data_IF_995600001926
#
_entry.id   IF_995600001926
#
_cell.length_a   1.000
_cell.length_b   1.000
_cell.length_c   1.000
_cell.angle_alpha   90.00
_cell.angle_beta   90.00
_cell.angle_gamma   90.00
#
_symmetry.space_group_name_H-M   'P 1'
#
loop_
_entity.id
_entity.type
_entity.pdbx_description
1 polymer ?
#
# COMPACT_ATOMS: atom_id res chain seq x y z
N UNK A 1 -14.42 4.16 5.67
CA UNK A 1 -13.67 4.44 4.32
C UNK A 1 -14.34 3.06 3.25
N UNK A 2 -13.87 3.50 2.26
CA UNK A 2 -14.02 2.62 0.78
C UNK A 2 -13.10 0.80 0.87
N UNK A 3 -11.56 1.38 1.47
CA UNK A 3 -10.88 0.63 1.52
C UNK A 3 -11.19 -0.63 2.81
N UNK A 4 -11.79 -0.04 4.07
CA UNK A 4 -12.36 -1.27 5.14
C UNK A 4 -12.98 -2.57 4.73
N UNK A 5 -14.24 -2.22 3.67
CA UNK A 5 -14.93 -3.00 3.16
C UNK A 5 -13.90 -4.31 2.44
N UNK A 6 -12.65 -4.01 1.50
CA UNK A 6 -11.57 -4.69 0.81
C UNK A 6 -10.77 -5.50 2.13
N UNK A 7 -10.41 -4.40 2.80
CA UNK A 7 -9.15 -4.81 3.54
C UNK A 7 -9.11 -6.09 4.91
N UNK A 8 -10.88 -6.32 4.77
CA UNK A 8 -11.41 -7.13 6.22
C UNK A 8 -11.08 -8.45 5.86
N UNK A 9 -11.47 -8.86 4.25
CA UNK A 9 -11.13 -10.24 4.10
C UNK A 9 -9.22 -10.71 4.03
N UNK A 10 -8.54 -9.90 3.94
CA UNK A 10 -7.26 -10.39 3.82
C UNK A 10 -6.75 -10.48 4.84
N UNK A 11 -6.99 -9.57 6.04
CA UNK A 11 -6.73 -9.34 7.73
C UNK A 11 -6.96 -10.89 7.98
N UNK A 12 -8.40 -11.16 8.51
CA UNK A 12 -9.43 -12.09 8.92
C UNK A 12 -8.46 -13.23 8.21
N UNK A 13 -8.39 -13.26 6.77
CA UNK A 13 -7.85 -15.26 6.36
C UNK A 13 -6.80 -15.00 6.43
N UNK A 14 -5.65 -14.12 6.74
CA UNK A 14 -4.13 -14.29 7.33
C UNK A 14 -4.20 -14.61 8.65
N UNK A 15 -5.05 -14.07 9.76
CA UNK A 15 -5.59 -14.49 11.10
C UNK A 15 -5.92 -16.19 11.43
N UNK A 16 -7.08 -15.70 10.76
CA UNK A 16 -8.06 -17.46 10.97
C UNK A 16 -7.70 -18.32 10.46
N UNK A 17 -6.60 -18.24 9.17
CA UNK A 17 -6.06 -19.48 8.24
C UNK A 17 -4.68 -19.83 8.41
N UNK A 18 -3.61 -19.17 8.92
CA UNK A 18 -2.58 -18.71 8.66
C UNK A 18 -1.29 -19.16 10.04
N UNK A 19 -2.58 -18.34 10.83
CA UNK A 19 -1.90 -18.27 12.55
C UNK A 19 -2.51 -19.70 13.03
N UNK A 20 -1.47 -20.35 14.08
CA UNK A 20 -2.43 -21.26 14.69
C UNK A 20 -3.06 -20.91 16.07
N UNK A 21 -2.76 -19.62 16.90
CA UNK A 21 -3.73 -18.90 17.74
C UNK A 21 -5.17 -18.73 17.15
N UNK A 22 -5.05 -18.05 15.61
CA UNK A 22 -5.90 -17.39 15.08
C UNK A 22 -6.86 -19.28 14.44
N UNK A 23 -6.63 -19.82 13.94
CA UNK A 23 -6.96 -21.22 13.56
C UNK A 23 -7.87 -22.20 14.52
N UNK A 24 -6.92 -22.30 16.23
CA UNK A 24 -7.95 -22.89 17.50
C UNK A 24 -9.29 -21.39 17.57
N UNK A 25 -9.23 -20.41 17.31
CA UNK A 25 -10.02 -19.34 18.12
C UNK A 25 -10.91 -19.45 17.12
N UNK A 26 -10.86 -19.41 15.79
CA UNK A 26 -11.73 -19.37 14.68
C UNK A 26 -12.99 -19.63 14.91
N UNK A 27 -13.42 -20.53 15.07
CA UNK A 27 -14.93 -21.02 15.20
C UNK A 27 -15.37 -20.49 16.41
N UNK A 28 -14.94 -20.32 17.69
CA UNK A 28 -15.65 -19.59 18.65
C UNK A 28 -15.49 -18.33 18.53
N UNK A 29 -14.67 -17.39 17.73
CA UNK A 29 -14.74 -15.90 17.25
C UNK A 29 -16.14 -15.58 16.26
N UNK A 30 -16.04 -16.44 15.20
CA UNK A 30 -17.22 -16.55 14.46
C UNK A 30 -18.62 -16.97 15.15
N UNK A 31 -18.95 -17.56 16.44
CA UNK A 31 -20.08 -17.55 17.10
C UNK A 31 -20.03 -16.78 17.80
N UNK A 32 -19.04 -15.29 18.17
CA UNK A 32 -19.53 -14.31 18.79
C UNK A 32 -20.64 -13.51 18.11
N UNK A 33 -21.26 -12.74 19.14
CA UNK A 33 -21.88 -11.93 18.05
C UNK A 33 -22.04 -10.32 18.66
N UNK A 34 -22.12 -9.46 17.47
CA UNK A 34 -21.93 -8.19 17.15
C UNK A 34 -22.78 -7.69 18.20
N UNK A 35 -22.83 -6.02 18.62
CA UNK A 35 -23.81 -5.64 19.26
C UNK A 35 -24.73 -5.09 18.75
N UNK A 36 -25.20 -6.03 17.63
CA UNK A 36 -26.51 -5.67 17.30
C UNK A 36 -26.92 -7.23 17.03
N UNK A 37 -26.52 -7.68 17.66
CA UNK A 37 -26.75 -9.32 17.77
C UNK A 37 -26.71 -10.05 17.18
N UNK A 38 -25.68 -9.85 15.74
CA UNK A 38 -25.25 -10.66 14.32
C UNK A 38 -24.10 -11.39 14.83
N UNK A 39 -24.19 -12.80 14.31
CA UNK A 39 -22.91 -13.38 14.48
C UNK A 39 -21.75 -12.75 13.70
N UNK A 40 -20.25 -12.83 13.79
CA UNK A 40 -19.54 -12.00 13.53
C UNK A 40 -19.25 -13.14 11.82
N UNK A 41 -19.27 -14.63 12.09
CA UNK A 41 -19.25 -15.62 10.67
C UNK A 41 -20.99 -14.89 9.53
N UNK A 42 -21.70 -14.61 10.09
CA UNK A 42 -22.26 -14.01 9.21
C UNK A 42 -22.31 -12.71 8.43
N UNK A 43 -21.44 -12.17 9.63
CA UNK A 43 -20.86 -10.51 9.20
C UNK A 43 -19.83 -11.06 7.72
N UNK A 44 -19.13 -11.56 8.45
CA UNK A 44 -17.70 -11.44 7.60
C UNK A 44 -18.28 -12.72 6.11
N UNK A 45 -19.45 -13.39 5.97
CA UNK A 45 -20.15 -13.92 5.09
C UNK A 45 -20.98 -12.93 4.18
N UNK A 46 -21.52 -11.89 4.98
CA UNK A 46 -22.10 -10.97 3.80
C UNK A 46 -20.92 -9.83 3.55
N UNK A 47 -20.05 -9.45 3.51
CA UNK A 47 -19.13 -8.53 3.45
C UNK A 47 -18.27 -9.30 2.14
N UNK A 48 -18.03 -10.56 2.39
CA UNK A 48 -17.49 -11.48 1.17
C UNK A 48 -18.56 -11.45 0.16
N UNK A 49 -19.78 -11.20 0.24
CA UNK A 49 -20.43 -11.53 -0.74
C UNK A 49 -20.60 -10.11 -1.34
N UNK A 50 -20.38 -8.85 -0.82
CA UNK A 50 -20.42 -7.24 -0.90
C UNK A 50 -19.52 -7.38 -1.99
N UNK A 51 -17.86 -8.16 -1.59
CA UNK A 51 -16.51 -7.37 -2.19
C UNK A 51 -16.69 -8.53 -3.78
N UNK A 52 -17.64 -9.75 -3.54
CA UNK A 52 -17.39 -10.12 -4.92
C UNK A 52 -18.50 -9.57 -6.07
N UNK A 53 -19.43 -8.93 -5.51
CA UNK A 53 -20.89 -8.14 -6.47
C UNK A 53 -19.81 -6.86 -6.93
N UNK A 54 -19.30 -6.02 -5.79
CA UNK A 54 -18.70 -4.66 -6.33
C UNK A 54 -17.67 -4.94 -7.40
N UNK A 55 -16.63 -6.24 -7.22
CA UNK A 55 -15.62 -7.14 -7.94
C UNK A 55 -15.96 -7.27 -9.43
N UNK A 56 -17.84 -7.50 -9.60
CA UNK A 56 -18.02 -8.76 -10.59
C UNK A 56 -18.02 -7.66 -11.91
N UNK A 57 -17.99 -6.30 -12.06
CA UNK A 57 -18.17 -5.90 -13.30
C UNK A 57 -16.78 -5.53 -14.12
N UNK A 58 -15.68 -5.15 -13.29
CA UNK A 58 -14.64 -5.15 -13.59
C UNK A 58 -14.18 -6.85 -14.69
N UNK A 59 -14.34 -7.70 -13.16
CA UNK A 59 -13.98 -8.79 -13.84
C UNK A 59 -14.34 -9.09 -14.92
N UNK A 60 -16.22 -8.98 -15.37
CA UNK A 60 -16.51 -9.41 -16.94
C UNK A 60 -16.03 -8.32 -17.47
N UNK A 61 -16.01 -6.98 -17.19
CA UNK A 61 -15.67 -6.21 -18.43
C UNK A 61 -14.11 -5.18 -18.03
N UNK A 62 -12.89 -5.64 -17.94
CA UNK A 62 -11.68 -5.05 -17.43
C UNK A 62 -11.34 -3.53 -18.02
N UNK A 63 -11.86 -2.65 -17.29
CA UNK A 63 -11.90 -1.48 -17.47
C UNK A 63 -11.72 -0.29 -16.57
N UNK A 64 -11.29 0.54 -16.44
CA UNK A 64 -11.40 1.47 -15.36
C UNK A 64 -12.30 1.91 -15.09
N UNK A 65 -13.25 2.04 -15.76
CA UNK A 65 -15.05 2.49 -15.62
C UNK A 65 -15.84 1.79 -14.70
N UNK A 66 -15.19 0.29 -14.41
CA UNK A 66 -15.84 -0.46 -13.83
C UNK A 66 -15.16 -0.98 -12.18
N UNK A 67 -14.06 -0.46 -12.16
CA UNK A 67 -13.21 -0.26 -10.96
C UNK A 67 -13.79 0.19 -9.95
N UNK A 68 -13.31 -0.16 -8.86
CA UNK A 68 -13.88 1.05 -7.12
C UNK A 68 -13.47 2.29 -7.36
N UNK A 69 -14.51 2.97 -7.78
CA UNK A 69 -14.08 4.12 -7.60
C UNK A 69 -15.05 4.82 -6.23
N UNK A 70 -14.02 6.07 -5.84
CA UNK A 70 -14.83 6.83 -4.38
C UNK A 70 -16.09 7.02 -4.57
N UNK A 71 -16.81 7.49 -3.64
CA UNK A 71 -18.22 7.76 -3.69
C UNK A 71 -18.35 9.02 -4.49
N UNK A 72 -19.42 9.41 -5.61
CA UNK A 72 -19.78 10.21 -6.00
C UNK A 72 -19.64 11.83 -4.80
N UNK A 73 -19.26 12.91 -5.93
CA UNK A 73 -18.94 14.54 -4.77
C UNK A 73 -17.56 14.13 -3.66
N UNK A 74 -17.21 13.02 -2.93
CA UNK A 74 -15.93 12.19 -2.02
C UNK A 74 -15.19 12.37 -2.36
N UNK A 75 -14.27 12.78 -1.91
CA UNK A 75 -12.39 12.94 -2.44
C UNK A 75 -11.98 12.08 -1.08
N UNK A 76 -12.45 11.52 -0.48
CA UNK A 76 -11.86 10.74 0.49
C UNK A 76 -12.43 9.35 0.65
N UNK A 77 -11.86 8.08 0.69
CA UNK A 77 -12.17 7.18 0.90
C UNK A 77 -11.32 6.09 1.42
N UNK A 78 -9.61 6.35 1.32
CA UNK A 78 -8.95 4.93 1.67
C UNK A 78 -7.42 5.68 3.30
N UNK A 79 -7.30 4.72 3.26
CA UNK A 79 -5.99 5.46 4.70
C UNK A 79 -5.76 6.64 4.97
N UNK A 80 -5.11 7.37 3.47
CA UNK A 80 -4.72 8.78 3.39
C UNK A 80 -5.51 9.95 3.91
N UNK A 81 -7.00 9.41 3.89
CA UNK A 81 -8.09 10.22 4.61
C UNK A 81 -7.79 11.72 4.60
N UNK A 82 -7.59 12.32 3.25
CA UNK A 82 -7.39 13.72 2.87
C UNK A 82 -7.79 14.14 1.61
N UNK A 83 -8.64 14.85 1.47
CA UNK A 83 -9.44 15.40 0.44
C UNK A 83 -8.36 15.55 -0.74
N UNK A 84 -7.03 15.75 -0.66
CA UNK A 84 -6.14 15.34 -1.90
C UNK A 84 -5.05 14.83 -1.38
N UNK A 85 -5.65 13.51 -1.09
CA UNK A 85 -4.51 12.34 -0.76
C UNK A 85 -4.10 11.63 -1.83
N UNK A 86 -5.18 11.48 -2.99
CA UNK A 86 -4.91 11.32 -4.20
C UNK A 86 -4.84 12.02 -5.52
N UNK A 87 -4.35 13.30 -5.08
CA UNK A 87 -4.15 14.08 -6.12
C UNK A 87 -4.82 15.78 -6.01
N UNK A 88 -6.03 15.00 -5.74
CA UNK A 88 -7.57 15.70 -5.65
C UNK A 88 -8.54 15.81 -6.68
N UNK A 89 -7.95 14.71 -7.67
CA UNK A 89 -8.70 14.76 -9.06
C UNK A 89 -8.73 13.22 -8.96
N UNK A 90 -7.58 12.18 -8.45
CA UNK A 90 -7.89 10.87 -7.88
C UNK A 90 -9.32 10.65 -7.77
N UNK A 91 -9.72 9.50 -8.19
CA UNK A 91 -10.83 8.69 -7.96
C UNK A 91 -10.85 7.29 -8.29
N UNK A 92 -10.01 6.59 -8.85
CA UNK A 92 -9.76 4.78 -8.17
C UNK A 92 -8.49 5.00 -7.23
N UNK A 93 -8.80 4.59 -6.50
CA UNK A 93 -6.80 4.23 -5.70
C UNK A 93 -6.42 3.30 -5.91
N UNK A 94 -4.81 3.22 -6.13
CA UNK A 94 -4.06 2.07 -6.29
C UNK A 94 -4.67 0.93 -5.59
N UNK A 95 -3.99 1.15 -4.14
CA UNK A 95 -4.38 0.44 -2.99
C UNK A 95 -5.72 -0.32 -2.69
N UNK A 96 -6.40 0.22 -3.02
CA UNK A 96 -8.50 -0.98 -3.51
C UNK A 96 -8.26 -1.43 -4.21
N UNK A 97 -7.58 -0.63 -5.35
CA UNK A 97 -8.07 -1.43 -7.18
C UNK A 97 -7.32 -2.26 -7.38
N UNK A 98 -6.09 -2.20 -7.23
CA UNK A 98 -4.54 -2.71 -7.43
C UNK A 98 -4.05 -3.98 -6.54
N UNK A 99 -4.83 -3.75 -5.24
CA UNK A 99 -4.11 -4.70 -4.27
C UNK A 99 -5.44 -5.12 -3.62
N UNK A 100 -6.35 -4.65 -3.00
CA UNK A 100 -7.41 -4.80 -1.62
C UNK A 100 -8.39 -5.37 -2.40
N UNK A 101 -9.16 -5.22 -4.00
CA UNK A 101 -10.00 -6.30 -4.45
C UNK A 101 -9.07 -7.29 -4.84
N UNK A 102 -8.23 -7.30 -5.28
CA UNK A 102 -7.87 -8.89 -5.64
C UNK A 102 -7.58 -9.70 -4.55
N UNK A 103 -7.18 -9.15 -3.72
CA UNK A 103 -6.36 -9.75 -1.66
C UNK A 103 -7.67 -10.32 -1.54
N UNK A 104 -8.60 -9.32 -1.46
CA UNK A 104 -10.13 -9.55 -0.55
C UNK A 104 -10.55 -11.04 -1.33
N UNK A 105 -11.02 -11.19 -2.91
CA UNK A 105 -11.36 -12.41 -3.58
C UNK A 105 -10.48 -13.49 -3.36
N UNK A 106 -8.74 -13.52 -3.12
CA UNK A 106 -8.40 -14.57 -3.03
C UNK A 106 -8.39 -14.69 -1.20
N UNK A 107 -9.01 -14.07 -0.56
CA UNK A 107 -9.27 -14.42 0.90
C UNK A 107 -10.60 -14.91 0.75
N UNK A 108 -11.38 -14.49 0.11
CA UNK A 108 -12.77 -15.12 -0.05
C UNK A 108 -12.63 -16.71 -0.40
N UNK A 109 -11.86 -17.14 -1.42
CA UNK A 109 -11.32 -18.08 -2.03
C UNK A 109 -11.01 -18.82 -1.13
N UNK A 110 -10.15 -18.81 -0.42
CA UNK A 110 -9.42 -19.40 0.96
C UNK A 110 -10.06 -19.88 2.25
N UNK A 111 -11.27 -18.99 2.39
CA UNK A 111 -12.67 -18.95 3.31
C UNK A 111 -13.32 -19.99 3.14
N UNK A 112 -13.72 -19.88 1.81
CA UNK A 112 -14.83 -20.65 1.16
C UNK A 112 -14.21 -22.03 1.19
N UNK A 113 -12.68 -22.64 0.98
CA UNK A 113 -12.13 -23.75 1.14
C UNK A 113 -11.97 -24.16 2.23
N UNK A 114 -11.75 -23.29 3.37
CA UNK A 114 -11.84 -23.91 4.65
C UNK A 114 -12.93 -24.56 5.20
N UNK A 115 -14.09 -23.91 4.92
CA UNK A 115 -15.87 -24.43 5.49
C UNK A 115 -15.80 -24.10 6.83
N UNK A 116 -14.83 -22.83 7.27
CA UNK A 116 -15.21 -22.49 8.46
C UNK A 116 -16.18 -21.38 8.44
N UNK A 117 -16.74 -20.67 7.24
CA UNK A 117 -17.95 -19.88 6.96
C UNK A 117 -19.15 -21.31 6.68
N UNK A 118 -19.46 -22.04 6.52
CA UNK A 118 -20.26 -23.00 6.20
C UNK A 118 -22.00 -22.74 6.98
N UNK A 119 -21.22 -23.02 8.78
CA UNK A 119 -22.22 -22.72 9.60
C UNK A 119 -23.14 -21.14 9.14
N UNK A 120 -23.08 -20.61 8.40
CA UNK A 120 -23.12 -19.12 8.92
C UNK A 120 -23.94 -18.47 7.16
N UNK A 121 -24.09 -19.72 6.25
CA UNK A 121 -24.05 -19.19 5.24
C UNK A 121 -23.65 -18.75 4.53
N UNK A 122 -22.06 -19.27 4.57
CA UNK A 122 -20.82 -19.22 3.76
C UNK A 122 -20.20 -19.60 2.76
N UNK A 123 -21.09 -21.28 2.38
CA UNK A 123 -20.26 -21.45 1.27
C UNK A 123 -20.31 -20.65 -0.14
N UNK A 124 -20.91 -19.78 -0.29
CA UNK A 124 -20.71 -19.12 -0.79
C UNK A 124 -20.57 -19.09 -2.55
N UNK A 125 -21.45 -20.53 -2.60
CA UNK A 125 -21.95 -21.10 -3.96
C UNK A 125 -22.27 -19.87 -5.05
N UNK A 126 -22.99 -19.21 -4.52
CA UNK A 126 -23.76 -17.89 -5.32
C UNK A 126 -22.96 -17.28 -5.73
N UNK A 127 -21.45 -16.83 -5.19
CA UNK A 127 -20.75 -15.92 -6.14
C UNK A 127 -19.91 -16.49 -7.20
N UNK A 128 -20.38 -17.20 -7.99
CA UNK A 128 -19.40 -17.73 -9.11
C UNK A 128 -17.86 -18.01 -8.93
N UNK A 129 -17.25 -18.15 -9.85
CA UNK A 129 -15.88 -18.11 -10.17
C UNK A 129 -14.77 -17.30 -9.49
N UNK A 130 -15.17 -16.69 -8.05
CA UNK A 130 -14.36 -16.13 -7.13
C UNK A 130 -13.03 -16.35 -7.70
N UNK A 131 -12.36 -17.54 -8.20
CA UNK A 131 -10.65 -17.51 -8.35
C UNK A 131 -10.63 -17.15 -9.66
N UNK A 132 -11.20 -17.00 -10.55
CA UNK A 132 -11.32 -16.71 -11.90
C UNK A 132 -11.20 -14.93 -11.62
N UNK A 133 -12.29 -14.12 -10.55
CA UNK A 133 -12.32 -13.19 -10.40
C UNK A 133 -11.27 -12.65 -9.88
N UNK A 134 -10.76 -13.31 -8.72
CA UNK A 134 -9.34 -12.30 -8.31
C UNK A 134 -8.00 -12.69 -9.36
N UNK A 135 -8.37 -13.47 -10.43
CA UNK A 135 -6.77 -13.93 -11.53
C UNK A 135 -7.41 -12.84 -12.15
N UNK A 136 -8.35 -12.40 -12.78
CA UNK A 136 -8.40 -11.03 -13.69
C UNK A 136 -8.37 -9.71 -12.94
N UNK A 137 -8.62 -9.53 -11.43
CA UNK A 137 -8.55 -8.42 -10.72
C UNK A 137 -7.18 -8.26 -10.90
N UNK A 138 -6.52 -9.33 -10.04
CA UNK A 138 -4.77 -9.38 -10.10
C UNK A 138 -3.97 -9.14 -11.17
N UNK A 139 -4.11 -9.66 -11.76
CA UNK A 139 -3.87 -9.31 -13.67
C UNK A 139 -4.17 -8.13 -14.40
N UNK A 140 -5.42 -7.36 -14.46
CA UNK A 140 -5.73 -6.81 -15.16
C UNK A 140 -5.59 -5.05 -14.77
N UNK A 141 -5.91 -5.17 -13.15
CA UNK A 141 -6.24 -3.79 -12.49
C UNK A 141 -5.22 -3.01 -12.28
N UNK A 142 -3.94 -3.99 -11.65
CA UNK A 142 -2.23 -3.09 -11.64
C UNK A 142 -2.00 -2.78 -13.17
N UNK A 143 -2.00 -3.11 -14.23
CA UNK A 143 -1.88 -2.76 -15.62
C UNK A 143 -2.19 -1.38 -15.93
N UNK A 144 -3.64 -0.98 -15.23
CA UNK A 144 -4.15 0.14 -15.77
C UNK A 144 -3.58 1.66 -14.66
N UNK A 145 -3.25 1.06 -13.80
CA UNK A 145 -1.72 2.39 -13.20
C UNK A 145 -0.69 2.00 -13.72
N UNK A 146 0.03 1.36 -14.31
CA UNK A 146 1.26 1.09 -14.99
C UNK A 146 1.64 3.01 -15.63
N UNK A 147 2.35 3.38 -14.85
CA UNK A 147 3.27 4.48 -15.78
C UNK A 147 4.74 4.17 -16.18
N UNK A 148 5.18 4.29 -17.91
CA UNK A 148 5.89 4.43 -17.75
C UNK A 148 6.84 5.96 -18.73
N UNK A 149 7.94 5.69 -18.14
CA UNK A 149 8.91 7.00 -18.57
C UNK A 149 10.16 6.23 -19.53
N UNK A 150 10.44 7.32 -20.17
CA UNK A 150 11.98 7.05 -20.85
C UNK A 150 12.93 7.75 -19.74
N UNK A 151 13.84 6.98 -19.54
CA UNK A 151 15.36 7.51 -18.75
C UNK A 151 15.76 8.94 -18.85
N UNK A 152 15.27 9.22 -20.05
CA UNK A 152 15.76 10.66 -20.29
C UNK A 152 14.56 12.00 -19.39
N UNK A 153 13.05 11.35 -19.94
CA UNK A 153 12.41 12.34 -19.19
C UNK A 153 12.30 11.90 -17.47
N UNK A 154 12.36 10.60 -16.89
CA UNK A 154 12.69 10.57 -15.45
C UNK A 154 14.00 11.55 -15.00
N UNK A 155 14.94 11.33 -15.70
CA UNK A 155 16.17 12.50 -14.89
C UNK A 155 16.01 13.65 -15.27
N UNK A 156 15.04 14.07 -16.29
CA UNK A 156 14.54 15.49 -16.52
C UNK A 156 13.40 16.11 -15.32
N UNK A 157 12.59 15.29 -15.01
CA UNK A 157 11.73 15.40 -14.13
C UNK A 157 12.32 15.54 -12.53
N UNK A 158 13.12 14.22 -12.11
CA UNK A 158 13.58 14.32 -10.95
C UNK A 158 14.85 15.11 -10.86
N UNK A 159 15.85 15.76 -12.30
CA UNK A 159 16.55 16.57 -11.57
C UNK A 159 15.96 18.36 -11.46
N UNK A 160 14.86 18.55 -11.85
CA UNK A 160 13.44 20.02 -11.62
C UNK A 160 13.02 19.54 -10.64
N UNK A 161 13.07 18.44 -10.05
CA UNK A 161 12.38 18.50 -9.04
C UNK A 161 12.96 18.54 -7.60
N UNK A 162 14.31 17.83 -7.95
CA UNK A 162 15.29 18.26 -6.67
C UNK A 162 16.21 19.83 -6.66
N UNK A 163 15.97 20.11 -7.50
CA UNK A 163 16.41 22.01 -7.54
C UNK A 163 15.34 22.70 -6.82
N UNK A 164 14.28 22.57 -7.43
CA UNK A 164 13.17 23.21 -6.70
C UNK A 164 13.04 22.91 -5.04
N UNK A 165 13.46 21.22 -4.52
CA UNK A 165 13.13 21.05 -3.06
C UNK A 165 14.80 21.46 -2.31
N UNK A 166 15.76 21.93 -3.30
CA UNK A 166 17.41 21.97 -2.71
C UNK A 166 18.05 20.95 -2.24
N UNK A 167 17.61 19.69 -2.98
CA UNK A 167 18.28 18.31 -2.37
C UNK A 167 19.29 18.37 -3.78
N UNK A 168 19.93 16.94 -3.37
CA UNK A 168 20.56 16.07 -4.81
C UNK A 168 20.48 15.20 -5.16
N UNK A 169 20.33 15.15 -6.38
CA UNK A 169 20.25 14.43 -7.28
C UNK A 169 20.92 12.92 -7.12
N UNK A 170 21.09 11.90 -6.21
CA UNK A 170 22.10 11.02 -6.17
C UNK A 170 21.78 9.73 -7.07
N UNK A 171 20.67 9.35 -7.48
CA UNK A 171 20.43 8.50 -8.68
C UNK A 171 19.72 8.91 -9.51
N UNK A 172 20.44 8.67 -10.48
CA UNK A 172 19.67 8.73 -11.83
C UNK A 172 19.35 7.42 -12.84
N UNK A 173 18.04 7.47 -13.71
CA UNK A 173 17.53 6.13 -14.05
C UNK A 173 18.74 5.90 -15.33
N UNK A 174 19.14 4.75 -15.80
CA UNK A 174 19.80 3.93 -16.88
C UNK A 174 18.90 3.56 -17.88
N UNK A 175 17.56 2.92 -17.58
CA UNK A 175 16.97 2.11 -18.29
C UNK A 175 15.27 3.17 -17.84
N UNK A 176 13.99 2.61 -18.91
CA UNK A 176 13.01 3.25 -18.56
C UNK A 176 12.41 2.96 -17.46
N UNK A 177 12.06 4.04 -16.51
CA UNK A 177 11.26 4.09 -15.50
C UNK A 177 9.79 3.37 -15.53
N UNK A 178 9.62 2.20 -14.83
CA UNK A 178 8.17 2.25 -14.36
C UNK A 178 7.78 1.75 -13.16
N UNK A 179 6.62 2.15 -12.65
CA UNK A 179 5.72 2.31 -11.57
C UNK A 179 4.08 2.16 -11.30
N UNK A 180 3.72 1.45 -10.13
CA UNK A 180 2.23 2.44 -10.53
C UNK A 180 1.94 3.65 -10.32
N UNK A 181 1.28 4.27 -10.55
CA UNK A 181 0.30 5.84 -10.06
C UNK A 181 -0.61 5.32 -9.29
N UNK A 182 -0.59 6.21 -7.94
CA UNK A 182 -1.60 6.71 -6.66
C UNK A 182 -2.82 6.06 -7.10
N UNK A 183 -3.15 6.85 -8.34
CA UNK A 183 -4.77 6.83 -8.69
C UNK A 183 -4.93 7.31 -9.68
N UNK A 184 -6.04 6.79 -10.43
CA UNK A 184 -6.61 7.02 -11.51
C UNK A 184 -7.53 8.40 -11.59
N UNK A 185 -7.68 9.11 -12.05
CA UNK A 185 -8.58 9.91 -12.25
C UNK A 185 -10.17 10.07 -12.80
N UNK A 186 -11.09 10.70 -12.79
CA UNK A 186 -12.66 10.79 -13.45
C UNK A 186 -12.56 9.80 -14.87
N UNK A 187 -11.34 10.03 -15.64
CA UNK A 187 -11.21 9.65 -16.86
C UNK A 187 -10.11 8.62 -17.04
N UNK A 188 -10.17 8.12 -16.16
CA UNK A 188 -8.87 6.98 -16.03
C UNK A 188 -7.73 7.16 -16.41
N UNK A 189 -7.19 8.10 -16.39
CA UNK A 189 -5.50 9.38 -16.91
C UNK A 189 -4.60 8.58 -15.53
N UNK A 190 -3.93 8.27 -15.26
CA UNK A 190 -2.96 8.08 -14.04
C UNK A 190 -2.55 9.60 -13.36
N UNK A 191 -2.77 9.34 -11.69
CA UNK A 191 -2.26 10.55 -11.39
C UNK A 191 -0.60 10.30 -10.56
N UNK A 192 0.69 9.96 -11.57
CA UNK A 192 1.83 9.86 -11.48
C UNK A 192 2.76 10.08 -10.51
N UNK A 193 2.17 9.73 -9.50
CA UNK A 193 2.95 9.93 -7.69
C UNK A 193 3.57 8.32 -7.62
N UNK A 194 5.17 8.57 -7.19
CA UNK A 194 5.12 7.08 -6.22
C UNK A 194 4.67 7.23 -5.04
N UNK A 195 4.57 5.99 -4.39
CA UNK A 195 3.61 5.49 -3.42
C UNK A 195 4.48 4.42 -2.57
N UNK A 196 4.01 4.59 -1.59
CA UNK A 196 4.67 3.34 -0.62
C UNK A 196 3.20 2.14 -0.28
N UNK A 197 2.68 2.41 -1.38
CA UNK A 197 1.55 1.15 -1.00
C UNK A 197 1.34 -0.17 -1.51
N UNK A 198 3.21 -0.16 -2.28
CA UNK A 198 2.98 -1.50 -2.80
C UNK A 198 3.73 -2.19 -1.75
N UNK A 199 3.59 -1.52 -0.30
CA UNK A 199 4.10 -2.51 1.14
C UNK A 199 2.33 -3.12 0.91
N UNK A 200 1.24 -2.76 0.67
CA UNK A 200 -0.11 -3.57 0.86
C UNK A 200 0.43 -4.60 -0.22
N UNK A 201 0.72 -4.47 -1.38
CA UNK A 201 0.54 -5.39 -2.57
C UNK A 201 1.30 -6.63 -2.20
N UNK A 202 2.80 -6.22 -1.43
CA UNK A 202 3.81 -7.27 -1.11
C UNK A 202 3.25 -7.98 0.48
N UNK A 203 2.36 -7.43 1.40
CA UNK A 203 1.77 -7.92 2.43
C UNK A 203 0.35 -8.88 2.66
N UNK A 204 -0.51 -8.47 1.13
CA UNK A 204 -1.69 -9.35 0.65
C UNK A 204 -1.74 -10.08 -0.37
N UNK A 205 -0.60 -9.45 -0.92
CA UNK A 205 -0.47 -10.03 -2.93
C UNK A 205 0.40 -11.18 -2.73
N UNK A 206 -0.28 -11.99 -3.81
CA UNK A 206 1.12 -13.11 -4.26
C UNK A 206 1.77 -12.13 -5.65
N UNK A 207 2.55 -10.99 -5.71
CA UNK A 207 2.64 -10.69 -6.98
C UNK A 207 3.72 -11.35 -7.69
N UNK A 208 3.65 -11.46 -8.87
CA UNK A 208 4.63 -12.33 -9.42
C UNK A 208 6.24 -11.54 -10.06
N UNK A 209 6.84 -12.18 -10.88
CA UNK A 209 8.36 -11.10 -11.23
C UNK A 209 7.88 -10.14 -11.31
N UNK A 210 7.23 -9.74 -12.72
CA UNK A 210 6.92 -8.26 -13.27
C UNK A 210 6.73 -7.36 -12.47
N UNK A 211 5.27 -7.70 -11.40
CA UNK A 211 4.71 -6.73 -10.48
C UNK A 211 5.52 -6.43 -9.64
N UNK A 212 6.78 -7.97 -8.71
CA UNK A 212 7.62 -7.01 -7.97
C UNK A 212 8.57 -6.50 -8.68
N UNK A 213 8.90 -6.25 -9.74
CA UNK A 213 9.63 -5.41 -10.57
C UNK A 213 9.39 -4.06 -10.34
N UNK A 214 8.08 -3.78 -11.00
CA UNK A 214 7.91 -2.68 -10.82
C UNK A 214 7.41 -1.86 -9.65
N UNK A 215 6.73 -2.53 -9.18
CA UNK A 215 6.61 -2.51 -7.24
C UNK A 215 7.59 -1.83 -6.63
N UNK A 216 8.76 -2.18 -6.37
CA UNK A 216 9.75 -1.83 -5.76
C UNK A 216 10.86 -1.30 -6.52
N UNK A 217 11.42 -1.28 -7.81
CA UNK A 217 12.74 -0.79 -8.18
C UNK A 217 12.68 0.60 -8.36
N UNK A 218 11.72 1.06 -8.66
CA UNK A 218 11.38 2.73 -8.52
C UNK A 218 11.37 3.45 -6.97
N UNK A 219 10.33 2.72 -6.02
CA UNK A 219 10.30 3.40 -4.57
C UNK A 219 11.42 3.08 -4.38
N UNK A 220 12.34 1.73 -4.43
CA UNK A 220 13.35 1.87 -3.11
C UNK A 220 14.62 2.71 -4.29
N UNK A 221 14.72 3.23 -4.85
CA UNK A 221 15.50 4.61 -5.05
C UNK A 221 15.82 5.15 -3.95
N UNK A 222 16.92 5.85 -3.84
CA UNK A 222 16.91 7.59 -3.00
C UNK A 222 15.92 8.31 -3.34
N UNK A 223 15.49 9.06 -2.66
CA UNK A 223 14.85 10.12 -2.81
C UNK A 223 16.24 11.59 -3.85
N UNK A 224 15.40 11.90 -4.76
CA UNK A 224 14.05 12.68 -5.20
C UNK A 224 13.91 11.10 -6.01
N UNK A 225 14.55 10.23 -6.50
CA UNK A 225 14.09 9.71 -7.87
C UNK A 225 13.69 8.49 -6.96
N UNK A 226 13.03 7.87 -5.93
CA UNK A 226 12.54 6.86 -5.05
C UNK A 226 12.09 7.51 -3.79
N UNK A 227 11.66 6.53 -2.88
CA UNK A 227 11.18 7.35 -1.27
C UNK A 227 12.25 7.00 -0.44
N UNK A 228 13.43 6.51 -0.29
CA UNK A 228 14.21 6.41 0.52
C UNK A 228 14.87 6.85 1.01
N UNK A 229 15.38 7.65 2.29
CA UNK A 229 15.73 8.69 3.13
C UNK A 229 16.85 8.22 3.92
N UNK A 230 17.78 9.07 4.47
CA UNK A 230 17.99 8.67 5.69
C UNK A 230 16.94 9.21 7.46
N UNK A 231 16.01 10.00 6.59
CA UNK A 231 15.24 10.14 7.46
C UNK A 231 14.32 9.62 7.67
N UNK A 232 13.88 8.22 6.45
CA UNK A 232 12.53 7.74 6.38
C UNK A 232 12.33 6.97 5.07
N UNK A 233 11.29 6.28 5.30
CA UNK A 233 10.66 5.82 3.47
C UNK A 233 9.21 6.82 3.47
N UNK A 234 9.63 7.38 2.87
CA UNK A 234 8.70 8.65 2.13
C UNK A 234 7.20 7.86 1.99
N UNK A 235 6.09 8.50 2.23
CA UNK A 235 4.34 7.66 1.61
C UNK A 235 3.98 8.32 0.34
N UNK A 236 4.64 9.22 0.03
CA UNK A 236 4.82 10.08 -1.76
C UNK A 236 5.79 10.60 -2.10
N UNK A 237 5.66 10.74 -3.13
CA UNK A 237 6.76 11.44 -4.11
C UNK A 237 6.90 11.95 -5.42
N UNK A 238 6.26 13.48 -5.61
CA UNK A 238 5.38 13.79 -6.81
C UNK A 238 6.71 14.00 -7.80
N UNK A 239 7.68 13.51 -7.90
CA UNK A 239 9.10 13.84 -8.49
C UNK A 239 8.60 13.43 -10.45
N UNK A 240 8.16 12.10 -10.18
CA UNK A 240 7.90 12.19 -11.72
C UNK A 240 6.47 12.70 -12.12
N UNK A 241 5.57 13.22 -11.28
CA UNK A 241 4.29 14.08 -12.09
C UNK A 241 5.04 15.19 -12.42
N UNK A 242 3.85 16.38 -12.91
CA UNK A 242 3.71 17.44 -13.31
C UNK A 242 4.10 18.42 -11.90
N UNK A 243 4.63 19.20 -12.38
CA UNK A 243 4.69 20.72 -11.41
C UNK A 243 3.48 21.05 -10.27
N UNK A 244 2.27 21.04 -11.01
CA UNK A 244 1.05 21.58 -10.34
C UNK A 244 0.84 19.87 -9.39
N UNK A 245 1.36 18.83 -9.17
CA UNK A 245 1.41 17.96 -7.95
C UNK A 245 2.69 18.43 -6.70
N UNK A 246 3.46 19.23 -7.11
CA UNK A 246 4.72 18.88 -6.12
C UNK A 246 3.96 19.62 -4.72
N UNK A 247 3.07 20.99 -4.80
CA UNK A 247 2.51 21.21 -3.47
C UNK A 247 1.52 20.31 -2.90
N UNK A 248 1.00 19.74 -4.01
CA UNK A 248 0.11 19.05 -3.19
C UNK A 248 0.46 18.11 -2.38
N UNK A 249 1.86 17.32 -2.69
CA UNK A 249 2.56 16.18 -1.74
C UNK A 249 3.50 16.69 -1.07
N UNK A 250 3.77 17.60 -1.00
CA UNK A 250 5.16 18.26 -0.11
C UNK A 250 5.09 17.84 1.21
N UNK A 251 6.31 18.19 2.01
CA UNK A 251 6.39 17.65 3.08
C UNK A 251 5.50 18.15 4.17
N UNK A 252 4.92 19.20 4.01
CA UNK A 252 4.24 19.71 5.45
C UNK A 252 2.62 18.83 4.73
N UNK A 253 2.70 17.92 3.95
CA UNK A 253 1.10 17.17 4.34
C UNK A 253 1.49 15.73 4.00
N UNK A 254 0.21 15.12 5.77
CA UNK A 254 0.48 13.82 6.03
C UNK A 254 0.31 12.87 4.69
N UNK A 255 -0.31 13.37 3.76
CA UNK A 255 -0.65 12.04 2.53
C UNK A 255 0.98 12.33 1.62
N UNK A 256 1.75 13.01 1.45
CA UNK A 256 2.96 13.93 0.64
C UNK A 256 4.10 13.47 0.74
N UNK A 257 5.27 13.77 1.53
CA UNK A 257 6.71 13.90 1.20
C UNK A 257 7.09 13.44 3.00
N UNK A 258 6.38 12.88 3.57
CA UNK A 258 6.51 12.78 4.85
C UNK A 258 6.53 11.13 4.93
N UNK A 259 6.90 10.74 5.91
CA UNK A 259 7.32 9.19 6.88
C UNK A 259 6.28 8.70 7.79
N UNK A 260 5.65 7.52 7.39
CA UNK A 260 4.52 6.88 9.07
C UNK A 260 5.10 5.78 9.32
N UNK A 261 5.56 5.57 10.47
CA UNK A 261 6.18 4.36 11.26
C UNK A 261 5.17 3.23 10.57
N UNK A 262 4.08 3.33 10.18
CA UNK A 262 3.25 2.13 10.47
C UNK A 262 3.46 1.72 8.32
N UNK A 263 3.90 2.05 7.76
CA UNK A 263 4.04 1.65 6.22
C UNK A 263 5.61 1.88 5.66
N UNK A 264 6.43 1.95 7.21
CA UNK A 264 7.53 1.00 6.71
C UNK A 264 7.73 -0.30 7.62
N UNK A 265 6.81 -0.39 8.79
CA UNK A 265 6.29 -1.83 9.06
C UNK A 265 5.47 -2.67 8.53
N UNK A 266 5.27 -1.80 7.48
CA UNK A 266 3.80 -2.75 6.66
C UNK A 266 5.25 -3.28 5.21
N UNK A 267 5.98 -2.52 4.88
CA UNK A 267 6.55 -2.62 3.70
C UNK A 267 7.80 -4.17 4.21
N UNK A 268 8.06 -3.78 5.66
CA UNK A 268 9.25 -4.86 6.34
C UNK A 268 8.39 -6.63 6.49
N UNK A 269 6.87 -6.24 6.38
CA UNK A 269 6.17 -7.40 6.93
C UNK A 269 6.33 -7.73 5.28
N UNK A 270 5.68 -7.38 4.30
CA UNK A 270 5.35 -7.56 2.68
C UNK A 270 6.87 -8.23 2.52
N UNK A 271 7.86 -7.84 2.76
CA UNK A 271 9.27 -8.02 2.16
C UNK A 271 9.52 -9.28 2.94
N UNK A 272 9.46 -9.28 4.03
CA UNK A 272 9.55 -10.35 4.83
C UNK A 272 8.31 -12.06 4.51
N UNK A 273 7.46 -11.63 4.54
CA UNK A 273 6.29 -12.57 3.63
C UNK A 273 6.67 -12.95 1.85
N UNK A 274 7.16 -11.89 1.43
CA UNK A 274 7.43 -12.53 0.09
C UNK A 274 8.66 -13.55 -0.51
N UNK A 275 9.67 -12.81 0.80
CA UNK A 275 10.98 -14.16 0.56
C UNK A 275 10.89 -15.11 0.99
N UNK A 276 9.45 -15.45 2.02
CA UNK A 276 8.79 -16.62 2.44
C UNK A 276 8.35 -17.85 1.37
N UNK A 277 8.64 -16.67 -0.05
CA UNK A 277 7.36 -17.63 -0.92
C UNK A 277 9.07 -18.24 -1.35
N UNK A 278 8.79 -19.69 -2.16
CA UNK A 278 9.87 -20.39 -2.69
C UNK A 278 9.49 -20.65 -4.53
N UNK A 279 8.49 -19.92 -4.56
CA UNK A 279 8.10 -20.02 -6.26
C UNK A 279 8.64 -18.95 -7.06
N UNK A 280 9.66 -17.53 -6.32
CA UNK A 280 9.63 -16.78 -6.83
C UNK A 280 11.29 -16.74 -8.00
N UNK A 281 11.58 -16.60 -8.62
CA UNK A 281 12.87 -16.50 -8.78
C UNK A 281 13.58 -15.70 -8.75
N UNK A 282 15.31 -16.07 -8.06
CA UNK A 282 16.24 -15.85 -7.82
C UNK A 282 16.78 -14.11 -8.00
N UNK A 283 16.17 -13.43 -9.16
CA UNK A 283 16.73 -12.28 -8.97
C UNK A 283 15.38 -11.59 -8.67
N UNK A 284 14.25 -11.76 -8.18
CA UNK A 284 12.78 -11.30 -7.54
C UNK A 284 13.59 -11.43 -6.04
N UNK A 285 14.05 -12.54 -5.46
CA UNK A 285 14.63 -12.55 -4.51
C UNK A 285 15.72 -11.78 -4.23
N UNK A 286 16.26 -11.62 -4.81
CA UNK A 286 17.51 -10.62 -5.24
C UNK A 286 17.10 -9.00 -4.36
N UNK A 287 15.99 -9.02 -5.42
CA UNK A 287 15.57 -7.60 -5.42
C UNK A 287 14.88 -7.48 -3.83
N UNK A 288 14.16 -8.29 -3.74
CA UNK A 288 13.60 -8.20 -2.31
C UNK A 288 14.76 -8.02 -0.97
N UNK A 289 15.68 -8.74 -1.01
CA UNK A 289 16.66 -8.74 -0.37
C UNK A 289 17.52 -7.46 -0.26
N UNK A 290 17.46 -6.88 -1.31
CA UNK A 290 18.20 -5.42 -1.62
C UNK A 290 17.03 -3.89 -0.94
N UNK A 291 15.70 -4.76 -1.30
CA UNK A 291 14.86 -3.92 -0.49
C UNK A 291 14.81 -3.70 0.96
N UNK A 292 15.06 -5.17 1.79
CA UNK A 292 14.88 -5.36 2.83
C UNK A 292 16.07 -4.74 3.68
N UNK A 293 17.64 -4.66 3.31
CA UNK A 293 18.72 -4.42 3.29
C UNK A 293 18.45 -2.48 3.17
N UNK A 294 17.85 -2.31 2.66
CA UNK A 294 17.44 -0.70 2.74
C UNK A 294 16.74 -0.03 3.31
N UNK A 295 15.60 -0.69 4.01
CA UNK A 295 14.21 -0.78 4.62
C UNK A 295 14.92 -1.11 6.29
N UNK A 296 15.87 -1.58 6.41
CA UNK A 296 16.58 -2.25 7.40
C UNK A 296 17.55 -0.96 7.90
N UNK A 297 18.27 -0.16 6.66
CA UNK A 297 18.70 0.78 6.83
C UNK A 297 18.38 2.07 7.68
N UNK A 298 17.63 2.39 6.86
CA UNK A 298 16.43 3.44 7.22
C UNK A 298 15.93 3.31 8.58
N UNK A 299 15.44 2.14 9.21
CA UNK A 299 14.85 2.00 10.44
C UNK A 299 16.04 2.61 11.59
N UNK A 300 17.12 1.43 11.51
CA UNK A 300 18.49 1.88 12.09
C UNK A 300 18.54 3.22 12.11
N UNK A 301 18.60 4.10 11.20
CA UNK A 301 19.01 5.67 11.09
C UNK A 301 17.51 6.64 12.03
N UNK A 302 16.45 6.10 11.77
CA UNK A 302 15.39 6.58 12.47
C UNK A 302 14.75 5.82 13.94
N UNK A 303 15.58 4.86 14.49
CA UNK A 303 15.62 4.20 15.71
C UNK A 303 15.60 4.88 16.79
N UNK A 304 15.98 6.44 17.27
CA UNK A 304 14.87 7.04 18.02
C UNK A 304 13.94 8.03 18.43
N UNK A 305 13.35 7.81 17.09
CA UNK A 305 11.69 8.01 16.85
C UNK A 305 10.55 6.80 16.52
N UNK A 306 11.42 5.63 16.66
CA UNK A 306 10.21 4.41 16.39
C UNK A 306 9.21 4.64 17.13
N UNK A 307 8.87 5.14 18.00
CA UNK A 307 7.82 5.08 18.59
C UNK A 307 6.61 6.51 18.26
N UNK A 308 7.40 7.33 17.18
CA UNK A 308 6.49 8.52 16.55
C UNK A 308 5.33 7.76 15.17
N UNK A 309 4.24 8.51 15.47
CA UNK A 309 3.27 7.68 14.39
C UNK A 309 3.87 8.08 13.18
N UNK A 310 4.26 9.63 12.60
CA UNK A 310 4.28 10.28 11.58
C UNK A 310 5.81 11.18 11.42
N UNK A 311 6.61 11.53 10.59
CA UNK A 311 7.44 12.73 10.99
C UNK A 311 7.88 13.43 9.24
N UNK A 312 8.26 14.26 9.48
CA UNK A 312 8.51 15.37 8.45
C UNK A 312 10.52 15.03 8.24
N UNK A 313 10.67 16.15 7.75
CA UNK A 313 12.40 15.77 6.80
C UNK A 313 12.98 17.55 6.64
N UNK A 314 13.97 17.55 7.01
CA UNK A 314 14.87 18.32 6.43
C UNK A 314 16.06 18.02 5.73
N UNK A 315 16.82 18.37 5.08
CA UNK A 315 17.75 18.27 4.00
C UNK A 315 18.49 19.54 4.51
N UNK A 316 19.70 19.34 5.49
CA UNK A 316 20.98 20.08 5.99
C UNK A 316 22.22 18.92 6.25
N UNK A 317 23.16 19.90 5.80
CA UNK A 317 24.76 19.76 5.91
C UNK A 317 24.88 18.08 5.65
N UNK A 318 24.54 18.04 4.43
CA UNK A 318 24.52 17.14 3.04
C UNK A 318 23.28 15.96 3.61
N UNK A 319 22.68 15.73 4.48
CA UNK A 319 21.64 14.82 4.88
C UNK A 319 20.51 14.87 4.90
N UNK A 320 19.89 14.28 4.90
CA UNK A 320 18.29 13.83 5.12
C UNK A 320 18.48 13.75 6.91
N UNK A 321 17.65 14.89 7.10
CA UNK A 321 17.30 14.59 9.15
C UNK A 321 15.90 14.39 9.40
N UNK A 322 15.47 13.87 10.69
CA UNK A 322 13.99 13.42 10.99
C UNK A 322 13.74 15.12 11.21
N UNK A 323 12.53 15.28 11.29
CA UNK A 323 11.58 16.71 11.89
C UNK A 323 10.25 16.47 12.22
N UNK A 324 10.01 16.81 13.22
CA UNK A 324 8.39 16.69 13.73
C UNK A 324 8.03 17.12 12.77
N UNK A 325 6.21 16.57 12.53
CA UNK A 325 5.08 17.33 11.81
C UNK A 325 4.06 17.74 12.88
N UNK A 326 3.45 18.90 12.38
CA UNK A 326 2.79 19.91 12.92
C UNK A 326 3.29 20.60 13.27
N UNK A 327 4.45 20.50 13.57
CA UNK A 327 4.97 21.62 14.40
C UNK A 327 5.90 23.36 13.20
N UNK A 328 5.84 22.85 12.08
CA UNK A 328 6.32 23.70 10.70
C UNK A 328 4.72 24.83 10.96
N UNK A 329 5.51 25.82 10.19
CA UNK A 329 4.42 26.64 9.53
C UNK A 329 3.84 25.83 8.39
N UNK A 330 2.78 25.93 8.17
CA UNK A 330 2.03 25.07 7.09
C UNK A 330 1.50 23.57 6.84
N UNK A 331 1.71 22.84 8.02
CA UNK A 331 1.80 21.85 8.70
C UNK A 331 0.19 21.77 8.75
N UNK A 332 -0.55 20.64 7.93
CA UNK A 332 -1.92 20.08 7.75
C UNK A 332 -2.59 19.64 9.33
N UNK A 333 -2.19 19.54 9.96
CA UNK A 333 -2.43 19.05 11.47
C UNK A 333 -1.11 18.53 12.54
N UNK A 334 -1.51 18.53 13.72
CA UNK A 334 -0.20 18.15 14.66
C UNK A 334 -0.70 16.37 14.32
N UNK A 335 0.98 15.96 14.65
CA UNK A 335 1.38 14.61 14.67
C UNK A 335 1.12 14.39 16.33
N UNK A 336 0.48 13.32 16.48
CA UNK A 336 -0.14 12.79 18.09
C UNK A 336 1.51 11.87 18.53
N UNK A 337 1.60 11.07 19.70
CA UNK A 337 2.86 10.33 19.95
C UNK A 337 2.30 9.30 20.17
N UNK A 338 0.89 8.96 20.25
CA UNK A 338 0.28 7.97 21.21
C UNK A 338 -0.83 7.52 20.08
N UNK A 339 -1.09 7.13 18.72
CA UNK A 339 -1.91 6.35 18.07
C UNK A 339 -1.13 4.83 17.94
N UNK A 340 -2.44 4.17 17.14
CA UNK A 340 -2.54 3.14 17.69
C UNK A 340 -1.08 2.05 16.84
N UNK A 341 -0.87 3.11 15.46
CA UNK A 341 0.05 3.27 14.42
C UNK A 341 1.20 3.06 15.05
N UNK A 342 1.61 3.92 16.14
CA UNK A 342 3.02 4.11 16.93
C UNK A 342 3.42 2.80 17.46
N UNK A 343 2.65 1.61 17.51
CA UNK A 343 2.92 0.28 18.26
C UNK A 343 3.27 -0.70 17.43
N UNK A 344 3.43 -0.12 16.42
CA UNK A 344 4.20 -1.23 15.19
C UNK A 344 5.99 -1.13 15.25
N UNK A 345 6.38 0.34 15.38
CA UNK A 345 7.94 0.29 15.82
C UNK A 345 8.24 -0.62 17.19
N UNK A 346 7.03 -0.77 18.32
CA UNK A 346 7.43 -1.58 19.18
C UNK A 346 7.36 -2.99 18.81
N UNK A 347 6.42 -3.75 18.13
CA UNK A 347 6.13 -4.87 17.71
C UNK A 347 7.31 -5.95 16.96
N UNK A 348 8.08 -5.05 16.15
CA UNK A 348 8.81 -5.49 15.55
C UNK A 348 10.33 -5.89 16.33
N UNK A 349 11.08 -6.48 16.93
CA UNK A 349 11.83 -6.80 17.66
C UNK A 349 12.96 -7.09 16.86
N UNK A 350 14.23 -6.09 16.87
CA UNK A 350 15.36 -5.82 16.54
C UNK A 350 16.17 -7.14 15.89
N UNK A 351 15.71 -8.13 16.61
CA UNK A 351 16.32 -9.51 16.65
C UNK A 351 16.21 -10.41 15.83
N UNK A 352 15.56 -10.17 15.01
CA UNK A 352 15.41 -10.75 13.08
C UNK A 352 16.00 -10.23 12.05
N UNK A 353 16.49 -9.36 11.89
CA UNK A 353 17.25 -8.55 11.08
C UNK A 353 18.63 -9.19 11.11
N UNK A 354 19.15 -9.90 11.80
CA UNK A 354 20.31 -10.58 11.41
C UNK A 354 20.46 -11.92 11.24
N UNK A 355 20.32 -12.31 10.51
CA UNK A 355 21.04 -13.61 9.68
C UNK A 355 20.50 -13.75 8.24
#
# INVERSE_FOLDING_TARGET
MVDDDFLLAPVIAAYLLDTAEGRARAAAFLQRKSPEGVRYGELLSRNLRFVAARAQPFAQTPAYHNMISLLPGITVGEWRDSQKGLGGDGRYAYNINGVFVPAALDAAVRLRASGLLTPYGGDLSDLGDLSTMARVWAREAPRLFEVSLTAGEANDRVAAFAKLRGVPQIASASAPVRFHALALDAQGAPVPVLHSDEGFLLLFGNPDARQLDVALRSIMQPYPAGLVTSAGMLVANPALATPDRYPVFDKTRYHGEVTWSWQQGLMVAGIKRQLGRTDLPEESRALLRVAQAKIASVLRSTHTIRGSELWSWHYKDGRYAVAPFGQNSGDETESNSVQLWSTIGLATACTEVTN
#
